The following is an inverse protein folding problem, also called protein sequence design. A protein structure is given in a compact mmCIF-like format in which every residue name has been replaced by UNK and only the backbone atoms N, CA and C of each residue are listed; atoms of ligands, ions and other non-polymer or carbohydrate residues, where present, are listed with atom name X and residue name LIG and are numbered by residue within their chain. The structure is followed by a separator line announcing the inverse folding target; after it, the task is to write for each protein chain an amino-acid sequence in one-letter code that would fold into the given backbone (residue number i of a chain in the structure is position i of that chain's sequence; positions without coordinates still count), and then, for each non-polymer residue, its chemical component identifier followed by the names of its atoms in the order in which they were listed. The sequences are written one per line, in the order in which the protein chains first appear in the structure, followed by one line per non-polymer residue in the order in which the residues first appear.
data_IF_037332360956
#
_entry.id   IF_037332360956
#
_cell.length_a   1.000
_cell.length_b   1.000
_cell.length_c   1.000
_cell.angle_alpha   90.00
_cell.angle_beta   90.00
_cell.angle_gamma   90.00
#
_symmetry.space_group_name_H-M   'P 1'
#
loop_
_entity.id
_entity.type
_entity.pdbx_description
1 polymer ?
#
# COMPACT_ATOMS: atom_id res chain seq x y z
N UNK A 1 51.56 83.81 42.08
CA UNK A 1 51.61 85.16 41.21
C UNK A 1 51.94 84.67 39.51
N UNK A 2 50.93 85.02 38.85
CA UNK A 2 50.78 85.80 37.94
C UNK A 2 52.08 85.04 36.56
N UNK A 3 51.15 84.37 35.48
CA UNK A 3 52.03 84.39 33.59
C UNK A 3 52.45 83.02 33.85
N UNK A 4 53.01 82.34 33.16
CA UNK A 4 51.81 82.54 31.41
C UNK A 4 52.42 81.86 30.09
N UNK A 5 51.29 80.85 29.46
CA UNK A 5 51.44 80.54 28.39
C UNK A 5 52.65 80.22 27.26
N UNK A 6 52.79 79.07 27.01
CA UNK A 6 52.89 78.62 25.55
C UNK A 6 52.19 77.89 24.87
N UNK A 7 52.04 78.53 23.57
CA UNK A 7 51.19 77.38 22.65
C UNK A 7 52.42 76.41 21.49
N UNK A 8 51.40 75.03 21.26
CA UNK A 8 51.56 74.39 20.02
C UNK A 8 50.72 73.66 19.30
N UNK A 9 50.29 73.92 18.05
CA UNK A 9 49.86 73.09 17.45
C UNK A 9 49.15 71.78 17.54
N UNK A 10 47.93 71.36 16.60
CA UNK A 10 47.71 69.93 16.20
C UNK A 10 46.72 69.62 15.35
N UNK A 11 47.13 68.93 14.73
CA UNK A 11 46.15 68.35 13.33
C UNK A 11 44.64 68.14 13.39
N UNK A 12 43.49 68.74 12.24
CA UNK A 12 42.37 68.40 12.57
C UNK A 12 42.22 66.38 11.29
N UNK A 13 42.12 65.47 11.82
CA UNK A 13 41.81 64.66 10.59
C UNK A 13 40.00 64.42 10.76
N UNK A 14 39.97 64.13 9.56
CA UNK A 14 37.97 64.06 9.64
C UNK A 14 37.87 62.39 9.53
N UNK A 15 36.78 62.71 10.45
CA UNK A 15 35.76 60.58 10.96
C UNK A 15 35.13 60.58 9.75
N UNK A 16 34.55 59.65 9.30
CA UNK A 16 33.94 59.04 8.60
C UNK A 16 32.37 58.30 9.23
N UNK A 17 31.10 58.53 8.98
CA UNK A 17 30.18 57.78 10.02
C UNK A 17 30.16 56.86 9.31
N UNK A 18 30.52 55.12 10.03
CA UNK A 18 29.64 53.79 9.16
C UNK A 18 28.12 53.72 9.55
N UNK A 19 27.61 53.64 9.16
CA UNK A 19 26.10 53.38 9.66
C UNK A 19 25.79 51.61 9.39
N UNK A 20 25.56 51.02 10.30
CA UNK A 20 25.54 49.52 10.45
C UNK A 20 23.81 49.60 10.74
N UNK A 21 23.30 49.32 9.50
CA UNK A 21 21.81 48.75 9.60
C UNK A 21 21.54 47.18 10.04
N UNK A 22 21.41 47.16 11.35
CA UNK A 22 20.70 45.87 11.82
C UNK A 22 19.44 44.99 11.14
N UNK A 23 20.13 44.37 10.45
CA UNK A 23 18.99 43.16 9.59
C UNK A 23 18.57 42.62 10.65
N UNK A 24 17.22 42.15 11.28
CA UNK A 24 16.62 41.58 12.03
C UNK A 24 16.35 40.23 11.45
N UNK A 25 17.04 39.12 11.37
CA UNK A 25 16.45 37.85 10.93
C UNK A 25 15.57 37.76 12.08
N UNK A 26 14.36 37.55 11.75
CA UNK A 26 13.60 36.29 12.76
C UNK A 26 13.85 35.57 12.12
N UNK A 27 14.37 34.88 13.40
CA UNK A 27 14.75 33.27 13.41
C UNK A 27 13.45 32.83 13.37
N UNK A 28 13.13 31.69 12.17
CA UNK A 28 11.95 30.80 11.90
C UNK A 28 11.93 29.84 13.42
N UNK A 29 10.72 29.92 13.81
CA UNK A 29 10.39 28.55 15.17
C UNK A 29 11.73 27.44 15.10
N UNK A 30 12.28 27.24 16.07
CA UNK A 30 12.97 25.67 15.86
C UNK A 30 11.83 24.36 16.03
N UNK A 31 11.22 24.43 14.98
CA UNK A 31 10.16 22.87 15.35
C UNK A 31 10.87 22.08 15.77
N UNK A 32 10.38 21.17 16.94
CA UNK A 32 10.75 20.62 17.87
C UNK A 32 10.21 19.42 16.69
N UNK A 33 11.81 18.34 17.07
CA UNK A 33 11.22 17.21 15.79
C UNK A 33 10.30 15.74 16.15
N UNK A 34 9.78 16.29 17.46
CA UNK A 34 8.12 15.82 18.07
C UNK A 34 6.85 16.54 17.66
N UNK A 35 7.18 17.97 16.92
CA UNK A 35 5.92 18.29 16.93
C UNK A 35 5.01 18.05 16.13
N UNK A 36 3.96 17.69 15.70
CA UNK A 36 2.72 17.46 14.69
C UNK A 36 3.02 18.09 13.41
N UNK A 37 3.70 19.31 13.88
CA UNK A 37 4.07 20.06 11.81
C UNK A 37 5.42 19.25 11.46
N UNK A 38 6.36 18.81 12.31
CA UNK A 38 7.41 17.83 11.53
C UNK A 38 7.07 16.73 11.05
N UNK A 39 6.05 15.99 11.98
CA UNK A 39 5.57 14.47 11.35
C UNK A 39 4.75 14.74 10.32
N UNK A 40 3.81 15.69 10.13
CA UNK A 40 3.32 15.56 8.90
C UNK A 40 4.08 15.86 7.92
N UNK A 41 5.36 17.11 7.74
CA UNK A 41 6.29 17.14 7.16
C UNK A 41 6.72 15.53 6.58
N UNK A 42 7.50 15.03 7.89
CA UNK A 42 7.91 13.68 7.19
C UNK A 42 7.38 12.84 6.37
N UNK A 43 5.88 12.63 7.06
CA UNK A 43 5.01 11.93 5.70
C UNK A 43 4.68 12.26 4.73
N UNK A 44 4.75 13.84 4.22
CA UNK A 44 4.48 14.16 2.73
C UNK A 44 6.16 13.98 2.32
N UNK A 45 6.87 14.09 2.41
CA UNK A 45 8.45 13.25 2.30
C UNK A 45 8.45 12.40 1.36
N UNK A 46 7.59 11.30 2.31
CA UNK A 46 7.95 10.03 2.08
C UNK A 46 6.90 9.47 0.77
N UNK A 47 5.42 10.70 1.35
CA UNK A 47 4.54 9.93 0.07
C UNK A 47 5.12 11.10 -1.45
N UNK A 48 6.01 12.02 -1.39
CA UNK A 48 6.30 12.14 -2.71
C UNK A 48 7.98 10.66 -3.15
N UNK A 49 8.37 10.64 -2.84
CA UNK A 49 9.02 9.55 -2.44
C UNK A 49 8.87 7.91 -3.15
N UNK A 50 7.79 7.78 -2.05
CA UNK A 50 6.35 6.66 -2.87
C UNK A 50 6.22 7.21 -4.08
N UNK A 51 5.61 8.43 -4.71
CA UNK A 51 5.00 8.68 -5.76
C UNK A 51 5.80 8.76 -6.63
N UNK A 52 7.42 8.90 -6.73
CA UNK A 52 8.62 8.88 -7.62
C UNK A 52 8.80 7.26 -7.93
N UNK A 53 9.10 6.72 -6.63
CA UNK A 53 9.19 5.28 -7.05
C UNK A 53 8.16 4.74 -7.98
N UNK A 54 6.97 4.77 -7.71
CA UNK A 54 5.91 4.03 -8.86
C UNK A 54 5.43 5.01 -10.19
N UNK A 55 6.06 6.46 -10.46
CA UNK A 55 6.47 6.53 -11.75
C UNK A 55 7.78 6.20 -12.65
N UNK A 56 8.94 6.21 -12.00
CA UNK A 56 10.07 5.38 -12.06
C UNK A 56 10.17 4.21 -12.51
N UNK A 57 9.39 3.30 -11.60
CA UNK A 57 9.03 1.87 -12.48
C UNK A 57 7.85 0.78 -12.23
N UNK A 58 8.21 0.06 -13.11
CA UNK A 58 6.75 -0.68 -13.27
C UNK A 58 6.57 -1.23 -12.05
N UNK A 59 6.35 -0.94 -10.76
CA UNK A 59 6.41 -1.42 -9.39
C UNK A 59 4.95 -1.46 -8.70
N UNK A 60 3.86 -0.93 -9.02
CA UNK A 60 2.73 -0.45 -8.98
C UNK A 60 2.16 -1.96 -8.41
N UNK A 61 1.93 -3.02 -8.77
CA UNK A 61 1.13 -4.46 -8.98
C UNK A 61 1.98 -5.05 -7.43
N UNK A 62 2.95 -4.97 -7.56
CA UNK A 62 3.31 -6.14 -6.57
C UNK A 62 3.73 -4.85 -5.17
N UNK A 63 3.93 -3.40 -5.00
CA UNK A 63 3.40 -3.11 -3.85
C UNK A 63 2.07 -3.19 -3.74
N UNK A 64 1.20 -2.75 -4.10
CA UNK A 64 -0.21 -3.17 -3.97
C UNK A 64 -0.41 -4.73 -3.30
N UNK A 65 0.36 -5.50 -3.81
CA UNK A 65 0.24 -6.87 -3.11
C UNK A 65 0.88 -6.75 -2.11
N UNK A 66 2.23 -6.33 -1.82
CA UNK A 66 2.60 -6.31 -0.89
C UNK A 66 1.83 -5.66 0.74
N UNK A 67 1.13 -4.61 0.35
CA UNK A 67 0.68 -3.83 1.36
C UNK A 67 -0.99 -4.74 1.32
N UNK A 68 -1.50 -5.26 0.75
CA UNK A 68 -2.55 -6.22 0.97
C UNK A 68 -1.76 -7.33 1.36
N UNK A 69 -1.04 -8.01 1.71
CA UNK A 69 -0.51 -9.12 2.48
C UNK A 69 0.04 -8.90 3.81
N UNK A 70 0.29 -7.67 3.71
CA UNK A 70 0.46 -6.95 5.43
C UNK A 70 -0.79 -6.86 5.85
N UNK A 71 -1.70 -6.30 5.43
CA UNK A 71 -3.06 -6.02 6.21
C UNK A 71 -3.79 -7.25 6.27
N UNK A 72 -3.67 -8.18 5.08
CA UNK A 72 -4.87 -9.52 5.41
C UNK A 72 -4.93 -10.35 6.09
N UNK A 73 -3.29 -10.54 6.89
CA UNK A 73 -3.00 -10.96 8.03
C UNK A 73 -3.63 -10.52 9.49
N UNK A 74 -4.44 -9.42 9.64
CA UNK A 74 -5.53 -9.36 10.60
C UNK A 74 -6.34 -10.74 10.95
N UNK A 75 -6.38 -10.83 12.44
CA UNK A 75 -7.18 -11.47 12.59
C UNK A 75 -8.33 -10.64 13.92
N UNK A 76 -9.34 -10.38 13.84
CA UNK A 76 -10.95 -9.26 14.50
C UNK A 76 -10.78 -10.25 15.87
N UNK A 77 -10.57 -11.34 15.98
CA UNK A 77 -10.96 -12.40 16.96
C UNK A 77 -9.57 -12.19 18.30
N UNK A 78 -8.97 -12.21 17.61
CA UNK A 78 -7.22 -12.79 18.36
C UNK A 78 -6.43 -11.18 18.65
N UNK A 79 -7.19 -10.12 17.72
CA UNK A 79 -6.99 -9.00 17.49
C UNK A 79 -5.11 -8.87 17.37
N UNK A 80 -4.81 -9.48 16.28
CA UNK A 80 -3.33 -9.44 15.90
C UNK A 80 -2.97 -9.66 14.35
N UNK A 81 -2.28 -9.02 13.52
CA UNK A 81 -1.72 -9.04 12.54
C UNK A 81 -2.23 -7.98 11.91
N UNK A 82 -2.16 -7.64 10.72
CA UNK A 82 -2.17 -6.62 10.00
C UNK A 82 -1.61 -5.46 9.23
N UNK A 83 -2.07 -3.87 9.27
CA UNK A 83 -0.90 -3.37 9.13
C UNK A 83 0.42 -3.13 9.87
N UNK A 84 0.88 -3.61 10.31
CA UNK A 84 2.15 -3.28 11.55
C UNK A 84 3.08 -3.53 11.09
N UNK A 85 3.81 -3.44 10.31
CA UNK A 85 5.21 -3.43 9.58
C UNK A 85 6.12 -4.98 9.98
N UNK A 86 5.08 -5.66 9.58
CA UNK A 86 5.91 -7.16 10.13
C UNK A 86 6.52 -8.04 9.15
N UNK A 87 5.82 -7.48 7.57
CA UNK A 87 6.20 -8.59 6.83
C UNK A 87 7.19 -8.08 5.66
N UNK A 88 8.18 -6.83 6.92
CA UNK A 88 9.32 -6.75 6.30
C UNK A 88 10.31 -8.18 7.05
N UNK A 89 9.96 -8.86 7.45
CA UNK A 89 10.68 -10.09 8.01
C UNK A 89 11.03 -11.10 7.42
N UNK A 90 11.97 -11.46 7.79
CA UNK A 90 12.24 -12.91 6.95
C UNK A 90 11.61 -13.92 7.23
N UNK A 91 11.01 -14.16 8.44
CA UNK A 91 9.98 -14.98 9.15
C UNK A 91 8.63 -15.31 8.14
N UNK A 92 7.98 -13.96 8.40
CA UNK A 92 7.01 -13.50 7.57
C UNK A 92 7.32 -13.71 6.07
N UNK A 93 8.14 -13.22 5.50
CA UNK A 93 8.64 -13.28 3.42
C UNK A 93 8.78 -14.47 3.43
N UNK A 94 9.12 -15.88 4.43
CA UNK A 94 9.32 -17.15 3.80
C UNK A 94 7.92 -18.24 3.87
N UNK A 95 6.79 -17.21 4.47
CA UNK A 95 5.58 -17.82 3.94
C UNK A 95 5.12 -18.19 2.69
N UNK A 96 4.84 -19.65 2.31
CA UNK A 96 4.39 -19.51 0.59
C UNK A 96 3.66 -18.51 0.01
N UNK A 97 2.61 -17.73 0.72
CA UNK A 97 2.09 -17.06 0.41
C UNK A 97 2.30 -15.72 -0.36
N UNK A 98 3.54 -15.22 0.41
CA UNK A 98 4.27 -14.23 0.36
C UNK A 98 5.55 -14.19 -0.84
N UNK A 99 5.33 -15.42 -1.20
CA UNK A 99 6.54 -15.41 -2.18
C UNK A 99 6.94 -14.46 -3.52
N UNK A 100 8.08 -13.62 -4.00
CA UNK A 100 8.55 -12.65 -4.31
C UNK A 100 8.04 -11.40 -3.55
N UNK A 101 7.87 -11.32 -2.27
CA UNK A 101 7.41 -9.80 -1.99
C UNK A 101 8.92 -9.75 -1.19
N UNK A 102 10.07 -10.16 -1.04
CA UNK A 102 11.56 -9.56 -0.52
C UNK A 102 11.68 -8.49 -1.60
N UNK A 103 11.58 -8.49 -2.97
CA UNK A 103 11.73 -7.91 -4.26
C UNK A 103 10.68 -6.45 -3.97
N UNK A 104 9.85 -6.74 -3.23
CA UNK A 104 9.13 -5.39 -3.30
C UNK A 104 9.81 -4.43 -1.67
N UNK A 105 9.45 -5.27 -0.99
CA UNK A 105 10.67 -4.54 0.50
C UNK A 105 11.98 -3.96 0.10
N UNK A 106 12.78 -4.79 -0.81
CA UNK A 106 14.31 -4.35 -1.42
C UNK A 106 13.40 -2.83 -2.12
N UNK A 107 12.66 -2.80 -2.94
CA UNK A 107 12.20 -1.38 -3.58
C UNK A 107 11.71 -0.25 -2.07
N UNK A 108 11.25 -0.54 -1.15
CA UNK A 108 11.00 0.34 -0.50
C UNK A 108 12.26 1.01 0.65
N UNK A 109 12.98 -0.01 0.73
CA UNK A 109 14.36 -0.11 1.59
C UNK A 109 15.09 1.54 1.79
N UNK A 110 15.34 2.04 0.30
CA UNK A 110 15.78 3.32 0.29
C UNK A 110 15.15 4.19 0.74
N UNK A 111 13.84 4.21 0.37
CA UNK A 111 12.39 4.71 1.00
C UNK A 111 12.43 5.18 2.16
N UNK A 112 12.53 4.13 3.20
CA UNK A 112 12.72 3.84 4.26
C UNK A 112 13.94 4.54 5.34
N UNK A 113 14.78 4.23 4.43
CA UNK A 113 16.08 4.88 4.95
C UNK A 113 16.18 6.32 5.05
N UNK A 114 15.80 6.76 3.90
CA UNK A 114 15.31 8.52 3.36
C UNK A 114 14.45 8.97 4.39
N UNK A 115 13.47 8.23 5.29
CA UNK A 115 12.71 8.53 6.01
C UNK A 115 12.46 7.62 7.07
N UNK A 116 13.42 7.55 7.99
CA UNK A 116 13.56 7.00 9.37
C UNK A 116 12.23 7.36 10.40
N UNK A 117 11.57 8.48 10.06
CA UNK A 117 10.78 9.01 11.19
C UNK A 117 9.43 8.06 10.88
N UNK A 118 9.00 7.49 9.36
CA UNK A 118 7.97 6.52 9.25
C UNK A 118 8.19 5.57 9.08
N UNK A 119 7.34 5.19 9.71
CA UNK A 119 7.63 3.53 10.01
C UNK A 119 7.51 2.42 8.63
N UNK A 120 7.76 1.43 8.97
CA UNK A 120 7.11 0.88 7.76
C UNK A 120 6.10 -0.29 7.79
N UNK A 121 4.79 0.32 8.42
CA UNK A 121 3.80 -0.14 8.39
C UNK A 121 2.88 1.48 7.48
N UNK A 122 3.54 2.56 7.80
CA UNK A 122 3.00 3.51 7.22
C UNK A 122 3.62 3.79 5.67
N UNK A 123 4.58 3.38 5.61
CA UNK A 123 5.56 3.34 4.41
C UNK A 123 5.02 2.11 3.02
N UNK A 124 4.84 1.00 3.64
CA UNK A 124 3.94 0.09 2.99
C UNK A 124 2.79 0.38 2.65
N UNK A 125 1.70 1.14 3.25
CA UNK A 125 0.54 1.40 3.23
C UNK A 125 0.52 2.57 2.39
N UNK A 126 1.07 3.69 2.32
CA UNK A 126 1.55 4.37 1.13
C UNK A 126 1.77 4.65 -0.02
N UNK A 127 2.66 3.84 -0.06
CA UNK A 127 3.26 3.04 -1.28
C UNK A 127 2.13 2.36 -1.84
N UNK A 128 1.28 1.74 -1.36
CA UNK A 128 0.45 1.06 -2.16
C UNK A 128 -0.57 2.03 -1.79
N UNK A 129 -0.42 3.49 -1.97
CA UNK A 129 -2.07 4.10 -2.13
C UNK A 129 -1.68 4.79 -3.70
N UNK A 130 -0.30 5.32 -3.37
CA UNK A 130 0.36 6.29 -4.61
C UNK A 130 0.47 4.90 -5.91
N UNK A 131 0.69 4.22 -5.73
CA UNK A 131 0.77 3.19 -6.38
C UNK A 131 -0.59 3.05 -7.42
N UNK A 132 -2.16 3.08 -6.80
CA UNK A 132 -2.91 3.24 -7.35
C UNK A 132 -3.66 4.20 -7.95
N UNK A 133 -3.45 5.17 -7.32
CA UNK A 133 -3.64 6.71 -7.85
C UNK A 133 -2.47 6.52 -9.11
N UNK A 134 -0.84 6.66 -9.05
CA UNK A 134 -0.25 6.30 -10.10
C UNK A 134 -0.83 5.56 -11.38
N UNK A 135 -1.40 4.61 -11.33
CA UNK A 135 -1.74 3.37 -12.39
C UNK A 135 -3.25 4.12 -12.59
N UNK A 136 -3.45 5.10 -12.33
CA UNK A 136 -5.07 6.14 -12.75
C UNK A 136 -6.37 5.41 -11.59
N UNK A 137 -6.34 4.72 -10.76
CA UNK A 137 -7.06 4.29 -9.81
C UNK A 137 -7.55 5.70 -8.65
N UNK A 138 -8.46 5.25 -8.27
CA UNK A 138 -9.26 6.34 -7.15
C UNK A 138 -7.93 6.73 -6.09
N UNK A 139 -8.40 7.70 -6.05
CA UNK A 139 -7.76 8.53 -4.51
C UNK A 139 -8.46 7.74 -3.43
N UNK A 140 -7.48 7.18 -2.54
CA UNK A 140 -7.58 6.41 -1.65
C UNK A 140 -7.68 7.33 0.09
N UNK A 141 -8.87 7.34 0.51
CA UNK A 141 -8.81 8.28 1.98
C UNK A 141 -8.39 7.83 3.01
N UNK A 142 -6.83 7.94 2.58
CA UNK A 142 -5.70 7.30 3.93
C UNK A 142 -5.32 8.34 5.09
N UNK A 143 -5.40 7.79 6.33
CA UNK A 143 -4.53 8.25 6.95
C UNK A 143 -3.31 7.87 7.33
N UNK A 144 -2.56 8.20 8.20
CA UNK A 144 -1.33 7.65 8.44
C UNK A 144 -0.75 7.72 9.99
N UNK A 145 0.38 8.04 10.69
CA UNK A 145 1.07 7.89 12.27
C UNK A 145 0.65 6.55 12.55
N UNK A 146 0.67 5.30 11.29
CA UNK A 146 1.22 3.83 11.84
C UNK A 146 2.33 3.66 12.85
N UNK A 147 2.59 2.98 13.81
CA UNK A 147 3.76 2.07 14.43
C UNK A 147 3.85 0.89 13.89
N UNK A 148 4.66 0.72 13.90
CA UNK A 148 5.59 -0.84 13.91
C UNK A 148 5.13 -1.92 15.15
N UNK A 149 4.79 -2.75 15.06
CA UNK A 149 4.69 -3.11 15.96
C UNK A 149 5.89 -3.66 17.20
N UNK A 150 6.31 -3.01 18.25
CA UNK A 150 7.05 -2.93 18.91
C UNK A 150 7.62 -4.82 19.36
N UNK A 151 7.03 -5.40 19.10
CA UNK A 151 7.37 -6.90 19.69
C UNK A 151 8.15 -7.01 18.10
N UNK A 152 8.73 -6.69 17.20
CA UNK A 152 8.92 -6.94 15.65
C UNK A 152 8.79 -8.30 15.11
N UNK A 153 10.13 -9.06 15.28
CA UNK A 153 9.92 -10.59 14.50
C UNK A 153 8.86 -11.21 15.44
N UNK A 154 8.84 -11.36 16.40
CA UNK A 154 7.67 -12.09 17.91
C UNK A 154 6.33 -11.34 17.63
N UNK A 155 5.88 -10.17 16.62
CA UNK A 155 4.69 -10.18 16.14
C UNK A 155 3.90 -10.57 15.06
N UNK A 156 4.98 -11.31 14.28
CA UNK A 156 4.59 -12.18 12.78
C UNK A 156 3.14 -13.12 13.08
N UNK A 157 2.50 -13.09 12.53
CA UNK A 157 1.59 -13.72 11.91
C UNK A 157 1.26 -15.25 11.76
N UNK A 158 0.72 -16.46 12.38
CA UNK A 158 1.18 -17.53 11.92
C UNK A 158 0.82 -17.44 10.25
N UNK A 159 1.24 -18.54 9.55
CA UNK A 159 1.52 -19.04 8.19
C UNK A 159 -0.36 -19.11 8.39
N UNK A 160 -0.83 -18.56 6.58
CA UNK A 160 -2.61 -20.01 6.19
C UNK A 160 -3.85 -18.96 6.93
N UNK A 161 -3.22 -17.28 7.00
CA UNK A 161 -4.20 -16.12 7.40
C UNK A 161 -4.94 -15.72 5.74
N UNK A 162 -3.56 -15.59 5.10
CA UNK A 162 -4.02 -14.83 3.32
C UNK A 162 -4.64 -16.13 2.76
N UNK A 163 -5.60 -15.66 1.44
CA UNK A 163 -6.38 -16.39 0.84
C UNK A 163 -5.47 -17.57 -0.23
N UNK A 164 -5.87 -18.71 -0.46
CA UNK A 164 -5.47 -19.51 -1.54
C UNK A 164 -6.53 -19.33 -2.84
N UNK A 165 -5.69 -18.62 -3.88
CA UNK A 165 -6.71 -18.68 -5.38
C UNK A 165 -7.19 -19.44 -5.82
N UNK A 166 -6.86 -21.05 -5.24
CA UNK A 166 -7.27 -22.49 -6.14
C UNK A 166 -7.46 -23.62 -4.88
N UNK A 167 -8.47 -24.20 -5.46
CA UNK A 167 -8.98 -25.64 -4.11
C UNK A 167 -7.34 -26.50 -4.42
N UNK A 168 -6.93 -27.08 -3.65
CA UNK A 168 -7.61 -27.28 -2.26
C UNK A 168 -7.64 -26.46 -1.33
N UNK A 169 -8.58 -25.65 -1.00
CA UNK A 169 -8.35 -24.30 0.15
C UNK A 169 -7.45 -24.82 1.58
N UNK A 170 -6.81 -24.76 1.95
CA UNK A 170 -5.95 -24.26 3.44
C UNK A 170 -6.93 -24.43 4.29
N UNK A 171 -6.71 -25.41 5.32
CA UNK A 171 -7.31 -25.13 6.62
C UNK A 171 -6.69 -24.05 7.76
N UNK A 172 -7.59 -23.35 8.08
CA UNK A 172 -7.07 -22.62 9.22
C UNK A 172 -6.14 -23.13 10.26
N UNK A 173 -4.87 -22.85 10.59
CA UNK A 173 -4.46 -23.57 12.10
C UNK A 173 -4.45 -22.59 13.21
N UNK A 174 -5.04 -22.74 14.11
CA UNK A 174 -4.68 -21.75 15.48
C UNK A 174 -5.96 -22.07 16.23
N UNK A 175 -5.46 -21.79 17.61
CA UNK A 175 -6.90 -21.93 18.97
C UNK A 175 -7.78 -20.68 18.34
N UNK A 176 -8.41 -20.74 17.61
CA UNK A 176 -9.76 -20.65 17.33
C UNK A 176 -11.06 -21.16 17.37
N UNK A 177 -12.13 -20.48 17.83
CA UNK A 177 -12.92 -22.09 18.45
C UNK A 177 -14.40 -22.38 17.79
N UNK A 178 -13.78 -23.01 15.86
CA UNK A 178 -14.65 -23.55 15.23
C UNK A 178 -14.00 -24.63 14.19
N UNK A 179 -14.62 -25.85 14.29
CA UNK A 179 -14.06 -26.90 13.54
C UNK A 179 -13.87 -27.04 12.26
N UNK A 180 -12.69 -27.79 12.07
CA UNK A 180 -11.81 -27.66 10.94
C UNK A 180 -12.45 -28.31 9.92
N UNK A 181 -12.82 -27.53 8.71
CA UNK A 181 -13.69 -28.08 7.20
C UNK A 181 -12.52 -27.27 6.53
N UNK A 182 -12.05 -27.83 5.30
CA UNK A 182 -11.89 -27.53 3.66
C UNK A 182 -13.35 -26.53 3.65
N UNK A 183 -12.70 -25.50 3.20
CA UNK A 183 -13.71 -24.61 2.20
C UNK A 183 -14.39 -25.68 1.56
N UNK A 184 -16.11 -25.79 1.13
CA UNK A 184 -16.10 -26.60 0.15
C UNK A 184 -16.11 -25.97 -1.15
N UNK A 185 -16.19 -24.45 -1.13
CA UNK A 185 -16.28 -23.80 -2.60
C UNK A 185 -15.22 -22.35 -2.15
N UNK A 186 -14.57 -21.94 -3.57
CA UNK A 186 -13.92 -20.59 -3.39
C UNK A 186 -14.94 -19.49 -2.53
N UNK A 187 -16.60 -19.42 -2.47
CA UNK A 187 -16.66 -18.16 -2.17
C UNK A 187 -16.62 -18.46 -0.30
N UNK A 188 -17.05 -19.90 -0.28
CA UNK A 188 -16.95 -19.89 1.61
C UNK A 188 -15.12 -19.66 1.77
N UNK A 189 -14.25 -19.87 1.19
CA UNK A 189 -12.86 -19.53 1.35
C UNK A 189 -12.93 -18.57 1.80
N UNK A 190 -13.07 -17.63 0.55
CA UNK A 190 -13.53 -16.13 0.41
C UNK A 190 -14.00 -15.39 1.80
N UNK A 191 -15.12 -15.90 2.04
CA UNK A 191 -15.64 -15.22 3.52
C UNK A 191 -15.58 -15.48 4.43
N UNK A 192 -14.90 -16.87 4.65
CA UNK A 192 -13.95 -17.33 5.84
C UNK A 192 -12.82 -16.50 6.44
N UNK A 193 -11.67 -16.13 5.38
CA UNK A 193 -10.51 -15.07 5.04
C UNK A 193 -11.03 -14.40 5.54
N UNK A 194 -11.89 -13.21 4.48
CA UNK A 194 -12.18 -11.67 4.77
C UNK A 194 -13.05 -11.15 5.76
N UNK A 195 -13.88 -11.91 6.21
CA UNK A 195 -14.86 -11.68 7.61
C UNK A 195 -13.93 -12.07 8.83
N UNK A 196 -12.67 -13.09 9.14
CA UNK A 196 -11.99 -12.90 9.97
C UNK A 196 -11.51 -11.39 10.25
N UNK A 197 -11.08 -10.91 9.08
CA UNK A 197 -11.13 -9.37 9.24
C UNK A 197 -11.84 -8.19 9.34
N UNK A 198 -12.85 -8.39 9.22
CA UNK A 198 -14.38 -7.91 9.23
C UNK A 198 -14.46 -7.26 8.21
N UNK A 199 -14.20 -7.63 7.33
CA UNK A 199 -14.85 -6.95 6.00
C UNK A 199 -15.84 -8.02 5.31
N UNK A 200 -16.96 -7.29 4.83
CA UNK A 200 -18.26 -7.81 4.22
C UNK A 200 -17.86 -7.89 2.77
N UNK A 201 -19.08 -8.80 1.84
CA UNK A 201 -19.16 -9.65 0.89
C UNK A 201 -18.90 -8.06 -0.27
N UNK A 202 -19.63 -7.59 -0.30
CA UNK A 202 -18.61 -6.17 -1.21
C UNK A 202 -17.69 -5.46 -1.46
N UNK A 203 -17.27 -5.80 -0.24
CA UNK A 203 -15.61 -4.96 0.26
C UNK A 203 -14.60 -6.76 -0.37
N UNK A 204 -15.18 -7.80 -0.28
CA UNK A 204 -14.27 -9.12 -0.88
C UNK A 204 -14.16 -8.46 -2.24
N UNK A 205 -15.34 -8.51 -3.43
CA UNK A 205 -16.00 -8.32 -4.55
C UNK A 205 -14.92 -6.75 -4.87
N UNK A 206 -15.14 -5.98 -4.31
CA UNK A 206 -14.23 -4.46 -4.64
C UNK A 206 -12.54 -4.76 -4.72
N UNK A 207 -12.30 -5.46 -3.05
CA UNK A 207 -10.99 -5.50 -3.44
C UNK A 207 -10.16 -6.31 -4.31
N UNK A 208 -10.75 -7.21 -4.49
CA UNK A 208 -10.99 -7.98 -5.84
C UNK A 208 -9.97 -7.60 -6.91
N UNK A 209 -10.72 -6.60 -7.18
CA UNK A 209 -10.67 -5.22 -8.30
C UNK A 209 -8.96 -5.41 -8.55
N UNK A 210 -8.30 -5.30 -7.71
CA UNK A 210 -6.92 -4.51 -7.61
C UNK A 210 -6.27 -5.65 -8.76
N UNK A 211 -6.71 -7.20 -8.71
CA UNK A 211 -6.21 -7.95 -9.71
C UNK A 211 -6.06 -7.73 -11.11
N UNK A 212 -6.85 -6.69 -11.49
CA UNK A 212 -7.14 -5.28 -12.65
C UNK A 212 -5.32 -5.00 -13.12
N UNK A 213 -4.35 -4.99 -11.54
CA UNK A 213 -3.01 -4.96 -12.16
C UNK A 213 -2.33 -6.19 -11.82
N UNK A 214 -1.57 -6.08 -12.62
CA UNK A 214 -0.16 -7.06 -12.24
C UNK A 214 -0.41 -8.84 -12.81
N UNK A 215 0.36 -9.39 -12.53
CA UNK A 215 0.40 -10.76 -13.10
C UNK A 215 0.45 -11.64 -12.42
N UNK A 216 0.22 -13.00 -12.13
CA UNK A 216 0.48 -14.23 -11.26
C UNK A 216 1.56 -14.85 -12.19
N UNK A 217 2.53 -15.64 -11.50
CA UNK A 217 3.92 -16.02 -12.31
C UNK A 217 4.00 -17.65 -11.34
N UNK A 218 3.90 -18.80 -12.52
CA UNK A 218 4.23 -19.84 -12.14
C UNK A 218 5.06 -20.17 -10.78
N UNK A 219 6.56 -19.31 -11.17
CA UNK A 219 7.26 -19.74 -10.22
C UNK A 219 7.10 -19.27 -8.83
N UNK A 220 6.13 -18.19 -8.34
CA UNK A 220 5.48 -17.87 -6.99
C UNK A 220 4.47 -18.21 -6.63
N UNK A 221 3.12 -18.40 -7.28
CA UNK A 221 2.08 -18.66 -6.98
C UNK A 221 1.82 -20.60 -7.35
N UNK A 222 2.12 -20.63 -8.56
CA UNK A 222 1.86 -22.28 -9.02
C UNK A 222 0.73 -21.89 -9.92
N UNK A 223 -0.32 -21.47 -9.94
CA UNK A 223 -1.55 -21.30 -10.61
C UNK A 223 -1.83 -21.14 -11.63
N UNK A 224 -0.87 -20.26 -11.99
CA UNK A 224 -0.69 -19.46 -13.99
C UNK A 224 -0.81 -20.89 -14.79
N UNK A 225 -1.66 -21.18 -15.86
CA UNK A 225 -1.39 -22.57 -16.61
C UNK A 225 -0.15 -22.16 -17.25
N UNK A 226 -0.27 -20.68 -18.03
CA UNK A 226 1.27 -20.56 -18.81
C UNK A 226 2.23 -19.63 -17.88
N UNK A 227 3.53 -19.78 -18.81
CA UNK A 227 4.53 -19.19 -17.79
C UNK A 227 4.62 -17.24 -18.47
N UNK A 228 3.98 -17.26 -19.75
CA UNK A 228 3.87 -15.66 -20.15
C UNK A 228 2.45 -16.07 -21.59
N UNK A 229 2.22 -15.14 -22.09
CA UNK A 229 0.90 -14.88 -22.38
C UNK A 229 1.46 -13.43 -23.43
N UNK A 230 0.73 -13.24 -24.59
CA UNK A 230 0.74 -12.24 -25.56
C UNK A 230 0.78 -10.91 -24.91
N UNK A 231 0.37 -10.69 -23.71
CA UNK A 231 0.02 -9.73 -23.01
C UNK A 231 1.61 -8.95 -22.15
N UNK A 232 2.16 -10.36 -22.40
CA UNK A 232 3.53 -10.32 -21.37
C UNK A 232 4.76 -11.05 -21.36
N UNK A 233 4.44 -11.61 -23.05
CA UNK A 233 6.17 -11.47 -23.47
C UNK A 233 7.01 -10.15 -23.02
N UNK A 234 6.66 -9.30 -24.24
CA UNK A 234 7.12 -7.69 -23.78
C UNK A 234 6.25 -7.09 -22.99
N UNK A 235 7.21 -5.98 -22.62
CA UNK A 235 6.16 -5.26 -21.61
C UNK A 235 6.98 -4.64 -20.33
N UNK A 236 7.15 -3.86 -19.93
CA UNK A 236 8.14 -3.36 -18.66
C UNK A 236 8.32 -4.39 -17.72
N UNK A 237 9.57 -4.21 -16.90
CA UNK A 237 9.24 -4.75 -15.69
C UNK A 237 10.11 -6.59 -16.32
N UNK A 238 9.92 -7.23 -14.91
CA UNK A 238 10.39 -8.93 -14.99
C UNK A 238 9.33 -9.17 -15.72
N UNK A 239 10.11 -9.93 -16.89
CA UNK A 239 9.30 -10.27 -17.98
C UNK A 239 8.26 -11.80 -17.50
N UNK A 240 7.13 -11.96 -18.56
CA UNK A 240 6.45 -13.48 -18.21
C UNK A 240 5.33 -13.14 -16.49
N UNK A 241 4.78 -13.96 -16.86
CA UNK A 241 3.65 -14.32 -16.22
C UNK A 241 2.20 -13.92 -16.78
N UNK A 242 0.88 -14.62 -16.06
CA UNK A 242 -0.15 -13.98 -16.65
C UNK A 242 -0.96 -13.27 -16.24
N UNK A 243 -1.69 -12.60 -16.81
CA UNK A 243 -2.11 -10.89 -16.44
C UNK A 243 -4.20 -11.29 -16.46
N UNK A 244 -4.65 -11.05 -15.18
CA UNK A 244 -6.39 -10.65 -15.19
C UNK A 244 -6.60 -9.99 -16.56
N UNK A 245 -5.89 -8.63 -16.67
CA UNK A 245 -6.21 -8.02 -17.78
C UNK A 245 -5.16 -7.66 -18.94
N UNK A 246 -5.63 -7.58 -20.21
CA UNK A 246 -4.74 -7.07 -20.99
C UNK A 246 -3.75 -5.90 -20.69
N UNK A 247 -4.11 -4.57 -20.27
CA UNK A 247 -3.38 -3.63 -19.66
C UNK A 247 -3.33 -3.67 -17.80
N UNK A 248 -1.99 -4.61 -17.82
CA UNK A 248 -2.15 -4.77 -16.74
C UNK A 248 -1.45 -4.11 -15.42
N UNK A 249 -0.92 -2.73 -15.78
CA UNK A 249 -0.70 -1.44 -15.53
C UNK A 249 -1.50 -0.72 -15.14
N UNK A 250 -2.66 -0.64 -16.06
CA UNK A 250 -4.18 0.27 -15.02
C UNK A 250 -4.82 0.11 -14.38
N UNK A 251 -5.43 1.07 -13.39
CA UNK A 251 -6.16 0.51 -12.72
C UNK A 251 -7.61 0.74 -13.27
N UNK A 252 -8.36 0.08 -13.51
CA UNK A 252 -9.75 -0.13 -14.15
C UNK A 252 -10.98 -1.20 -14.07
N UNK A 253 -11.85 -0.64 -14.53
CA UNK A 253 -13.21 -1.73 -13.78
C UNK A 253 -12.82 -2.92 -15.19
N UNK A 254 -11.53 -3.40 -15.70
CA UNK A 254 -11.51 -4.31 -16.53
C UNK A 254 -11.57 -5.41 -16.07
N UNK A 255 -10.88 -6.08 -14.47
CA UNK A 255 -11.10 -7.08 -14.49
C UNK A 255 -12.43 -7.69 -14.55
N UNK A 256 -13.23 -7.02 -13.80
CA UNK A 256 -14.83 -7.49 -13.88
C UNK A 256 -15.52 -7.71 -15.63
N UNK A 257 -14.93 -7.05 -16.16
CA UNK A 257 -15.21 -7.08 -17.66
C UNK A 257 -15.04 -8.52 -18.25
N UNK A 258 -13.38 -8.83 -18.09
CA UNK A 258 -12.94 -9.96 -18.66
C UNK A 258 -13.82 -10.78 -17.89
N UNK A 259 -13.90 -11.17 -16.70
CA UNK A 259 -14.26 -12.18 -16.20
C UNK A 259 -16.02 -12.44 -16.75
N UNK A 260 -16.46 -11.05 -16.79
CA UNK A 260 -18.12 -11.11 -16.91
C UNK A 260 -17.86 -12.03 -18.56
N UNK A 261 -16.90 -11.49 -19.39
CA UNK A 261 -16.88 -11.87 -21.11
C UNK A 261 -16.44 -13.32 -20.94
N UNK A 262 -15.86 -13.58 -19.99
CA UNK A 262 -15.09 -15.04 -19.48
C UNK A 262 -16.48 -16.42 -19.45
N UNK A 263 -17.28 -15.63 -18.23
CA UNK A 263 -18.27 -16.39 -18.05
C UNK A 263 -19.71 -16.76 -18.84
N UNK A 264 -19.76 -15.63 -20.02
CA UNK A 264 -20.76 -15.40 -20.99
C UNK A 264 -20.08 -16.60 -21.97
N UNK A 265 -18.49 -16.13 -22.30
CA UNK A 265 -18.17 -17.38 -23.75
C UNK A 265 -18.02 -18.81 -23.08
N UNK A 266 -18.01 -19.25 -21.80
CA UNK A 266 -17.63 -20.63 -21.01
C UNK A 266 -15.94 -21.26 -22.05
N UNK A 267 -16.19 -21.92 -22.52
CA UNK A 267 -14.86 -23.04 -23.24
C UNK A 267 -14.50 -21.92 -24.37
N UNK A 268 -14.83 -20.60 -24.82
CA UNK A 268 -14.53 -20.25 -25.76
C UNK A 268 -13.74 -18.50 -25.38
N UNK A 269 -13.58 -18.75 -23.96
CA UNK A 269 -12.87 -17.55 -23.12
C UNK A 269 -12.01 -17.74 -23.82
N UNK A 270 -11.04 -16.38 -23.60
CA UNK A 270 -9.77 -15.37 -24.07
C UNK A 270 -8.42 -16.28 -23.17
N UNK A 271 -7.67 -17.08 -23.83
CA UNK A 271 -7.01 -18.22 -22.88
C UNK A 271 -5.56 -17.41 -22.06
N UNK A 272 -5.76 -16.52 -22.99
CA UNK A 272 -4.18 -15.62 -22.27
C UNK A 272 -4.57 -14.77 -21.08
N UNK A 273 -5.39 -14.86 -20.54
CA UNK A 273 -5.75 -13.82 -19.51
C UNK A 273 -6.22 -14.93 -18.18
N UNK A 274 -5.93 -14.64 -17.38
CA UNK A 274 -6.11 -15.67 -15.98
C UNK A 274 -7.33 -15.31 -15.30
N UNK A 275 -7.66 -16.63 -14.85
CA UNK A 275 -8.76 -16.94 -14.29
C UNK A 275 -8.71 -17.56 -12.93
N UNK A 276 -8.38 -17.60 -11.74
CA UNK A 276 -8.40 -17.87 -10.65
C UNK A 276 -10.02 -18.63 -10.05
N UNK A 277 -9.40 -19.69 -9.51
CA UNK A 277 -11.26 -20.18 -8.83
C UNK A 277 -11.83 -18.95 -7.89
N UNK A 278 -11.35 -18.51 -7.22
CA UNK A 278 -11.52 -17.28 -6.29
C UNK A 278 -12.09 -16.37 -7.12
N UNK A 279 -11.23 -16.02 -8.76
CA UNK A 279 -12.22 -15.15 -9.36
C UNK A 279 -13.46 -15.16 -9.66
N UNK A 280 -13.51 -16.36 -10.62
CA UNK A 280 -14.93 -16.55 -11.33
C UNK A 280 -15.99 -17.08 -10.12
N UNK A 281 -15.63 -17.05 -9.32
CA UNK A 281 -16.79 -16.81 -8.30
C UNK A 281 -17.50 -16.10 -7.47
N UNK A 282 -17.04 -14.99 -8.51
CA UNK A 282 -17.45 -13.35 -8.28
C UNK A 282 -18.80 -13.17 -8.94
N UNK A 283 -19.03 -14.06 -10.18
CA UNK A 283 -19.76 -14.32 -10.65
C UNK A 283 -21.15 -15.24 -10.50
N UNK A 284 -20.74 -16.82 -9.67
CA UNK A 284 -21.69 -17.00 -9.71
C UNK A 284 -22.44 -17.51 -8.05
N UNK A 285 -21.77 -16.29 -7.20
CA UNK A 285 -22.37 -16.75 -5.59
C UNK A 285 -23.07 -15.64 -5.77
N UNK A 286 -24.29 -15.57 -5.65
CA UNK A 286 -25.68 -14.59 -5.40
C UNK A 286 -25.27 -13.59 -4.24
N UNK A 287 -24.37 -13.57 -3.67
CA UNK A 287 -23.86 -12.58 -2.43
C UNK A 287 -22.66 -11.81 -3.17
N UNK A 288 -21.85 -12.04 -4.11
CA UNK A 288 -21.07 -11.54 -5.06
C UNK A 288 -21.40 -11.01 -6.37
N UNK A 289 -22.29 -11.48 -6.92
CA UNK A 289 -22.50 -11.45 -8.25
C UNK A 289 -23.30 -10.29 -8.59
N UNK A 290 -24.25 -10.03 -7.42
CA UNK A 290 -24.66 -8.46 -7.48
C UNK A 290 -23.53 -7.63 -7.82
N UNK A 291 -22.49 -7.41 -6.91
CA UNK A 291 -21.21 -6.07 -7.05
C UNK A 291 -20.50 -6.57 -7.93
N UNK A 292 -20.36 -7.59 -8.07
CA UNK A 292 -19.17 -8.17 -9.24
C UNK A 292 -19.72 -7.55 -11.33
N UNK A 293 -21.16 -7.72 -11.23
CA UNK A 293 -22.18 -7.52 -12.23
C UNK A 293 -22.19 -5.94 -12.23
N UNK A 294 -22.35 -4.86 -11.32
CA UNK A 294 -22.53 -3.42 -10.88
C UNK A 294 -20.91 -3.12 -11.69
N UNK A 295 -19.83 -3.42 -10.73
CA UNK A 295 -18.84 -3.19 -10.97
C UNK A 295 -18.41 -3.38 -12.41
N UNK A 296 -18.50 -4.39 -13.13
CA UNK A 296 -18.43 -4.38 -14.72
C UNK A 296 -19.20 -3.18 -15.88
N UNK A 297 -20.21 -3.07 -15.24
CA UNK A 297 -20.88 -1.65 -15.95
C UNK A 297 -21.01 -0.62 -15.31
N UNK A 298 -20.15 -0.31 -14.40
CA UNK A 298 -19.59 1.22 -13.74
C UNK A 298 -18.57 1.34 -12.85
N UNK A 299 -17.88 1.94 -13.50
CA UNK A 299 -16.40 2.07 -13.02
C UNK A 299 -16.54 3.14 -12.15
N UNK A 300 -17.08 3.94 -11.75
CA UNK A 300 -17.46 5.12 -10.78
C UNK A 300 -17.81 4.23 -9.27
N UNK A 301 -18.70 3.41 -9.59
CA UNK A 301 -19.36 3.00 -8.72
C UNK A 301 -18.08 1.65 -8.11
N UNK A 302 -17.61 1.17 -8.89
CA UNK A 302 -16.34 0.59 -8.47
C UNK A 302 -15.15 0.87 -8.32
N UNK A 303 -14.92 2.52 -8.48
CA UNK A 303 -13.78 3.07 -7.89
C UNK A 303 -14.16 3.34 -6.32
N UNK A 304 -15.43 4.33 -6.62
CA UNK A 304 -15.81 4.60 -4.69
C UNK A 304 -16.20 3.31 -4.39
N UNK A 305 -15.66 2.32 -4.12
CA UNK A 305 -16.09 1.30 -3.27
C UNK A 305 -14.60 0.61 -2.93
N UNK A 306 -14.40 0.19 -4.10
CA UNK A 306 -12.41 -0.05 -3.83
C UNK A 306 -11.98 0.83 -3.36
N UNK A 307 -12.27 2.25 -3.03
CA UNK A 307 -11.21 3.54 -2.03
C UNK A 307 -12.10 3.20 -0.59
N UNK A 308 -13.19 3.09 -0.53
CA UNK A 308 -13.31 2.40 0.97
C UNK A 308 -13.06 1.25 1.25
N UNK A 309 -13.58 -0.15 0.49
CA UNK A 309 -12.61 -1.08 1.00
C UNK A 309 -10.83 -1.12 1.68
N UNK A 310 -10.10 -0.51 0.45
CA UNK A 310 -8.92 -0.54 0.47
C UNK A 310 -8.59 0.50 1.51
N UNK A 311 -8.86 1.35 1.64
CA UNK A 311 -8.43 2.63 3.37
C UNK A 311 -8.86 1.52 4.56
N UNK A 312 -10.46 0.69 4.73
CA UNK A 312 -10.62 0.01 5.35
C UNK A 312 -9.75 -1.16 5.81
N UNK A 313 -8.82 -1.81 4.89
CA UNK A 313 -8.23 -2.93 4.96
C UNK A 313 -6.89 -2.39 5.37
N UNK A 314 -6.25 -0.71 4.85
CA UNK A 314 -4.84 -0.40 5.00
C UNK A 314 -5.25 -0.22 6.88
N UNK A 315 -6.11 -0.47 7.26
CA UNK A 315 -5.85 0.06 8.42
C UNK A 315 -6.08 -1.07 10.11
N UNK A 316 -6.51 -2.10 9.13
CA UNK A 316 -7.01 -3.48 9.77
C UNK A 316 -5.45 -3.74 10.89
N UNK A 317 -5.80 -3.96 11.88
CA UNK A 317 -4.48 -4.23 12.84
C UNK A 317 -3.83 -3.44 13.25
N UNK A 318 -3.53 -2.16 12.47
CA UNK A 318 -2.67 -1.07 12.39
C UNK A 318 -2.75 -0.15 14.17
N UNK A 319 -2.07 0.05 15.15
CA UNK A 319 -2.01 1.15 15.76
C UNK A 319 -1.79 2.23 15.66
N UNK A 320 -2.46 3.51 15.53
CA UNK A 320 -1.62 5.09 15.48
C UNK A 320 -1.39 5.50 16.87
N UNK A 321 -0.46 6.51 16.34
CA UNK A 321 -0.02 7.62 17.09
C UNK A 321 -0.39 8.85 16.32
N UNK A 322 -1.15 9.92 16.53
CA UNK A 322 -1.81 9.57 17.81
C UNK A 322 -3.27 8.81 17.43
N UNK A 323 -4.06 8.02 18.20
CA UNK A 323 -4.96 7.45 18.13
C UNK A 323 -5.96 8.06 16.88
N UNK A 324 -6.33 8.98 16.54
CA UNK A 324 -7.08 9.22 15.21
C UNK A 324 -6.46 9.15 13.63
N UNK A 325 -5.02 9.03 13.84
CA UNK A 325 -4.58 9.27 13.06
C UNK A 325 -3.60 10.60 12.30
N UNK A 326 -3.27 10.83 11.06
CA UNK A 326 -2.61 11.85 10.29
C UNK A 326 -3.15 11.53 9.33
N UNK A 327 -3.96 12.79 8.69
CA UNK A 327 -4.08 13.05 7.65
C UNK A 327 -3.55 14.19 6.84
N UNK A 328 -2.65 13.59 5.81
CA UNK A 328 -1.54 14.46 5.23
C UNK A 328 -2.70 14.73 3.50
N UNK A 329 -2.79 16.19 2.95
CA UNK A 329 -2.86 16.69 1.73
C UNK A 329 -2.05 16.18 1.26
N UNK A 330 -2.31 15.10 0.24
CA UNK A 330 -1.40 14.76 -1.05
C UNK A 330 -1.37 16.17 -1.78
N UNK A 331 0.24 16.73 -1.79
CA UNK A 331 0.21 17.87 -2.83
C UNK A 331 -0.29 17.56 -3.92
N UNK A 332 -1.28 18.68 -5.04
CA UNK A 332 -1.93 18.36 -5.79
C UNK A 332 -0.97 18.87 -6.95
#
# INVERSE_FOLDING_TARGET
MIRAARSNFRVWTWSVFLVLGASLTVASPVVSPNSGEARVANLRRAWEDCTTLVHEKPCAPIIVRLAWHEAGTYDAKLKNGGAIGTIIYPSELRHPNDAGLDGAVELLRPLHAANPEVSWADLIQMCSAAALEASGGPKIPMRYGRVDDPRGPDAVPPVNRLPDGAPPFHRSRGKCPWKLSRDPSPADHLRRVFHRMGLNDQEIVALSGAHTLGRAYKSRSGLPSLNETIYTEHGPGTRGGMSWTKDWLAFDNSYYVELQKAKEAGDGANPELLRLATDTVLFTDDGFRQHAELYARDQEAFFADYALAHAKLSERGAHFDPPQGIVIDALV
#
